data_IF_220795098031
#
_entry.id   IF_220795098031
#
_cell.length_a   1.000
_cell.length_b   1.000
_cell.length_c   1.000
_cell.angle_alpha   90.00
_cell.angle_beta   90.00
_cell.angle_gamma   90.00
#
_symmetry.space_group_name_H-M   'P 1'
#
loop_
_entity.id
_entity.type
_entity.pdbx_description
1 polymer ?
#
# COMPACT_ATOMS: atom_id res chain seq x y z
N UNK A 1 12.47 -19.51 15.09
CA UNK A 1 12.70 -18.38 13.64
C UNK A 1 14.04 -17.39 13.86
N UNK A 2 13.75 -16.33 14.71
CA UNK A 2 14.79 -15.09 14.97
C UNK A 2 15.96 -15.71 15.54
N UNK A 3 16.00 -16.64 15.93
CA UNK A 3 17.24 -17.24 16.57
C UNK A 3 18.38 -18.33 15.54
N UNK A 4 17.32 -18.76 14.60
CA UNK A 4 18.02 -19.47 13.60
C UNK A 4 18.66 -18.51 12.74
N UNK A 5 17.64 -17.65 11.95
CA UNK A 5 18.22 -16.42 11.25
C UNK A 5 19.55 -15.85 11.96
N UNK A 6 19.49 -15.77 13.39
CA UNK A 6 20.96 -15.08 13.44
C UNK A 6 22.07 -15.92 13.79
N UNK A 7 21.83 -17.44 13.97
CA UNK A 7 22.76 -18.67 14.27
C UNK A 7 23.54 -18.51 12.32
N UNK A 8 22.85 -18.77 11.24
CA UNK A 8 23.23 -18.33 10.05
C UNK A 8 24.02 -17.30 9.50
N UNK A 9 23.43 -16.26 10.39
CA UNK A 9 23.93 -14.97 9.82
C UNK A 9 25.62 -14.60 10.83
N UNK A 10 25.58 -15.31 12.02
CA UNK A 10 27.11 -15.80 12.73
C UNK A 10 27.67 -17.09 11.63
N UNK A 11 27.14 -17.53 11.53
CA UNK A 11 27.95 -18.93 10.68
C UNK A 11 28.88 -18.53 9.16
N UNK A 12 27.85 -18.02 8.98
CA UNK A 12 28.28 -17.11 7.52
C UNK A 12 28.63 -15.72 7.38
N UNK A 13 29.70 -15.19 8.43
CA UNK A 13 30.28 -13.78 8.56
C UNK A 13 30.99 -13.57 7.07
N UNK A 14 30.43 -13.51 5.81
CA UNK A 14 30.92 -13.37 4.25
C UNK A 14 30.50 -11.58 4.02
N UNK A 15 31.46 -10.80 3.35
CA UNK A 15 31.15 -9.21 2.76
C UNK A 15 29.31 -9.53 2.05
N UNK A 16 28.38 -10.70 1.92
CA UNK A 16 27.76 -10.83 0.92
C UNK A 16 26.54 -11.78 1.69
N UNK A 17 25.01 -10.74 1.76
CA UNK A 17 24.59 -11.37 2.79
C UNK A 17 23.80 -12.95 2.59
N UNK A 18 23.61 -13.40 3.31
CA UNK A 18 23.48 -15.24 3.15
C UNK A 18 22.27 -15.74 2.61
N UNK A 19 21.59 -15.12 1.51
CA UNK A 19 20.10 -15.06 1.11
C UNK A 19 19.33 -16.65 1.06
N UNK A 20 20.53 -17.52 0.50
CA UNK A 20 20.32 -18.77 -0.03
C UNK A 20 20.09 -20.03 1.12
N UNK A 21 21.25 -19.83 2.03
CA UNK A 21 21.25 -20.15 3.56
C UNK A 21 19.63 -19.69 4.44
N UNK A 22 19.60 -18.47 4.33
CA UNK A 22 18.64 -18.47 5.17
C UNK A 22 17.29 -18.97 4.60
N UNK A 23 16.88 -18.60 3.09
CA UNK A 23 15.98 -19.70 2.73
C UNK A 23 15.80 -21.02 2.68
N UNK A 24 16.74 -21.53 2.86
CA UNK A 24 16.99 -22.82 3.27
C UNK A 24 16.33 -23.23 4.69
N UNK A 25 16.93 -23.05 5.64
CA UNK A 25 16.68 -22.17 7.22
C UNK A 25 15.12 -22.03 7.47
N UNK A 26 14.50 -21.42 6.53
CA UNK A 26 12.59 -21.10 6.27
C UNK A 26 12.28 -22.03 6.30
N UNK A 27 12.90 -22.78 4.86
CA UNK A 27 11.96 -23.94 4.42
C UNK A 27 11.51 -25.02 5.15
N UNK A 28 13.18 -25.72 5.97
CA UNK A 28 13.06 -26.09 6.43
C UNK A 28 12.24 -26.36 8.03
N UNK A 29 11.50 -25.01 8.61
CA UNK A 29 10.54 -24.70 9.26
C UNK A 29 8.91 -24.48 8.54
N UNK A 30 8.79 -25.32 7.32
CA UNK A 30 7.56 -25.46 6.65
C UNK A 30 7.16 -24.02 6.68
N UNK A 31 7.72 -23.45 6.58
CA UNK A 31 7.43 -21.44 5.94
C UNK A 31 8.25 -21.67 4.26
N UNK A 32 7.31 -22.19 3.52
CA UNK A 32 7.79 -21.33 2.09
C UNK A 32 8.08 -20.32 1.94
N UNK A 33 9.56 -20.35 1.52
CA UNK A 33 10.31 -19.16 1.44
C UNK A 33 9.84 -19.03 -0.20
N UNK A 34 8.92 -18.69 -0.98
CA UNK A 34 8.21 -18.33 -2.06
C UNK A 34 7.08 -17.06 -1.33
N UNK A 35 7.61 -15.77 -1.82
CA UNK A 35 6.61 -14.43 -2.21
C UNK A 35 5.91 -15.23 -3.50
N UNK A 36 4.55 -15.81 -3.23
CA UNK A 36 3.74 -16.22 -4.32
C UNK A 36 2.60 -15.15 -3.82
N UNK A 37 1.66 -15.55 -5.18
CA UNK A 37 0.22 -14.49 -5.30
C UNK A 37 -0.64 -14.34 -4.29
N UNK A 38 -0.65 -15.66 -3.59
CA UNK A 38 -1.76 -15.26 -2.40
C UNK A 38 -0.72 -14.60 -1.35
N UNK A 39 0.19 -14.48 -1.25
CA UNK A 39 0.35 -13.40 -0.11
C UNK A 39 0.48 -11.87 -0.31
N UNK A 40 0.66 -11.68 -1.95
CA UNK A 40 0.10 -10.34 -2.71
C UNK A 40 -1.31 -9.94 -2.31
N UNK A 41 -1.80 -10.99 -2.60
CA UNK A 41 -3.54 -11.22 -2.27
C UNK A 41 -3.57 -10.60 -0.91
N UNK A 42 -3.07 -11.20 0.20
CA UNK A 42 -3.07 -11.13 1.48
C UNK A 42 -2.75 -9.82 1.79
N UNK A 43 -2.08 -9.11 1.08
CA UNK A 43 -1.32 -7.90 1.37
C UNK A 43 -1.98 -6.66 1.23
N UNK A 44 -2.94 -6.52 0.33
CA UNK A 44 -3.56 -6.09 -0.56
C UNK A 44 -4.86 -5.65 0.72
N UNK A 45 -5.40 -6.63 0.71
CA UNK A 45 -6.36 -6.50 1.59
C UNK A 45 -6.16 -6.06 3.02
N UNK A 46 -5.00 -5.76 3.36
CA UNK A 46 -4.79 -4.60 4.58
C UNK A 46 -5.44 -3.92 4.39
N UNK A 47 -5.56 -2.90 5.92
CA UNK A 47 -6.79 -1.99 6.54
C UNK A 47 -6.01 -1.24 7.27
N UNK A 48 -6.23 0.13 7.51
CA UNK A 48 -5.49 1.22 8.23
C UNK A 48 -5.37 0.81 9.92
N UNK A 49 -4.48 1.05 10.35
CA UNK A 49 -4.53 0.78 11.97
C UNK A 49 -3.48 -0.79 11.90
N UNK A 50 -3.96 -1.32 11.26
CA UNK A 50 -3.00 -2.70 10.83
C UNK A 50 -1.35 -2.40 11.52
N UNK A 51 -0.92 -3.26 11.91
CA UNK A 51 0.63 -2.73 12.34
C UNK A 51 1.55 -3.37 10.79
N UNK A 52 0.93 -4.48 10.12
CA UNK A 52 1.73 -4.24 9.19
C UNK A 52 1.49 -3.15 7.94
N UNK A 53 0.70 -2.37 7.78
CA UNK A 53 -0.32 -2.14 6.10
C UNK A 53 0.96 -1.08 6.46
N UNK A 54 1.15 0.11 7.56
CA UNK A 54 2.08 0.99 7.35
C UNK A 54 3.73 0.47 6.70
N UNK A 55 4.20 -0.64 7.04
CA UNK A 55 4.98 -1.42 6.40
C UNK A 55 5.03 -1.45 5.02
N UNK A 56 4.18 -2.58 5.00
CA UNK A 56 3.66 -2.76 3.13
C UNK A 56 3.62 -1.21 2.50
N UNK A 57 3.23 -0.05 3.22
CA UNK A 57 2.90 1.00 2.25
C UNK A 57 4.41 1.61 2.28
N UNK A 58 5.20 1.28 2.99
CA UNK A 58 6.71 1.09 2.91
C UNK A 58 7.56 1.36 1.91
N UNK A 59 7.08 -0.46 1.39
CA UNK A 59 7.47 -1.02 0.15
C UNK A 59 7.41 -0.25 -1.14
N UNK A 60 6.22 0.33 -1.03
CA UNK A 60 5.89 1.25 -2.53
C UNK A 60 6.73 2.53 -2.71
N UNK A 61 7.61 2.84 -1.90
CA UNK A 61 8.17 4.15 -1.78
C UNK A 61 9.69 4.17 -2.22
N UNK A 62 10.36 4.12 -3.84
CA UNK A 62 11.75 4.06 -3.47
C UNK A 62 12.50 5.12 -3.09
N UNK A 63 13.34 5.29 -2.49
CA UNK A 63 14.62 6.12 -1.56
C UNK A 63 13.61 6.78 -0.76
N UNK A 64 12.68 6.83 -0.42
CA UNK A 64 12.55 7.62 0.99
C UNK A 64 13.41 7.94 2.19
N UNK A 65 13.54 9.35 2.71
CA UNK A 65 14.73 9.56 3.54
C UNK A 65 13.48 9.32 4.83
N UNK A 66 13.41 8.17 5.36
CA UNK A 66 12.84 7.89 6.86
C UNK A 66 13.88 8.38 7.94
N UNK A 67 15.15 8.63 7.60
CA UNK A 67 15.89 9.00 9.20
C UNK A 67 15.64 10.35 9.11
N UNK A 68 15.25 11.77 8.42
CA UNK A 68 15.07 12.73 8.61
C UNK A 68 13.42 13.37 8.06
N UNK A 69 12.73 12.39 7.44
CA UNK A 69 11.61 12.94 7.05
C UNK A 69 10.33 12.07 8.01
N UNK A 70 9.49 12.49 8.52
CA UNK A 70 7.99 11.74 9.21
C UNK A 70 7.36 11.45 8.61
N UNK A 71 6.71 10.41 7.75
CA UNK A 71 6.33 9.94 7.16
C UNK A 71 4.41 9.64 8.15
N UNK A 72 3.06 10.05 7.06
CA UNK A 72 1.90 10.14 7.80
C UNK A 72 1.11 9.26 7.01
N UNK A 73 0.25 8.17 7.48
CA UNK A 73 -0.44 6.88 6.72
C UNK A 73 -1.23 8.23 6.58
N UNK A 74 -2.45 8.51 4.94
CA UNK A 74 -3.23 9.22 4.81
C UNK A 74 -3.96 8.31 4.01
N UNK A 75 -5.52 8.81 3.85
CA UNK A 75 -6.71 8.28 2.80
C UNK A 75 -6.11 9.43 1.55
N UNK A 76 -6.09 8.33 0.54
CA UNK A 76 -6.05 9.19 -0.76
C UNK A 76 -7.46 10.03 -1.32
N UNK A 77 -8.18 9.13 -1.40
CA UNK A 77 -10.18 9.50 -0.86
C UNK A 77 -10.16 9.73 0.99
N UNK A 78 -10.20 10.82 1.12
CA UNK A 78 -11.06 11.02 2.73
C UNK A 78 -11.83 10.36 2.81
N UNK A 79 -11.80 9.58 4.23
CA UNK A 79 -12.87 8.70 5.00
C UNK A 79 -13.89 9.29 5.56
N UNK A 80 -13.89 10.35 5.51
CA UNK A 80 -14.79 11.46 6.26
C UNK A 80 -16.00 11.68 4.86
N UNK A 81 -15.18 11.34 3.13
CA UNK A 81 -16.20 11.54 2.19
C UNK A 81 -16.53 10.15 1.78
N UNK A 82 -15.82 9.07 2.00
CA UNK A 82 -16.47 7.62 1.96
C UNK A 82 -17.75 7.35 2.97
N UNK A 83 -17.93 7.78 3.99
CA UNK A 83 -18.79 7.41 4.54
C UNK A 83 -20.51 7.28 4.33
N UNK A 84 -20.76 6.44 4.98
CA UNK A 84 -22.22 5.78 4.27
C UNK A 84 -23.61 6.82 4.60
N UNK A 85 -23.38 7.51 4.93
CA UNK A 85 -24.30 8.47 5.64
C UNK A 85 -24.23 10.08 5.06
N UNK A 86 -22.78 9.83 4.56
CA UNK A 86 -22.47 11.78 3.85
C UNK A 86 -22.71 10.78 2.45
N UNK A 87 -22.76 9.58 1.80
CA UNK A 87 -22.61 9.57 0.36
C UNK A 87 -23.96 9.19 0.05
N UNK A 88 -24.83 8.64 0.98
CA UNK A 88 -26.47 8.51 1.01
C UNK A 88 -26.78 10.02 0.72
N UNK A 89 -26.56 10.90 1.53
CA UNK A 89 -26.97 12.37 1.49
C UNK A 89 -26.22 13.22 0.34
N UNK A 90 -25.49 12.75 -0.51
CA UNK A 90 -25.39 13.22 -1.68
C UNK A 90 -25.36 12.31 -2.95
N UNK A 91 -26.70 11.14 -2.30
CA UNK A 91 -27.16 10.78 -3.81
C UNK A 91 -26.46 9.46 -4.29
N UNK A 92 -25.72 8.60 -3.47
CA UNK A 92 -25.68 7.32 -3.56
C UNK A 92 -26.47 6.42 -2.97
N UNK A 93 -26.46 5.14 -3.88
CA UNK A 93 -27.64 4.12 -3.86
C UNK A 93 -26.75 3.65 -2.57
N UNK A 94 -27.86 2.91 -1.32
CA UNK A 94 -27.19 2.55 -0.39
C UNK A 94 -26.39 1.15 -0.57
N UNK A 95 -26.55 0.41 -1.06
CA UNK A 95 -25.43 -0.98 -1.65
C UNK A 95 -24.04 -0.29 -1.80
N UNK A 96 -24.02 0.66 -2.99
CA UNK A 96 -22.54 1.73 -3.35
C UNK A 96 -22.01 2.40 -2.18
N UNK A 97 -22.96 2.91 -1.24
CA UNK A 97 -22.53 3.49 -0.35
C UNK A 97 -22.08 2.43 1.31
N UNK A 98 -22.71 1.55 1.43
CA UNK A 98 -21.82 0.58 2.22
C UNK A 98 -20.78 0.03 1.46
N UNK A 99 -20.83 -0.64 0.23
CA UNK A 99 -19.16 -0.83 -0.52
C UNK A 99 -18.40 -0.10 -0.44
N UNK A 100 -18.11 1.23 -0.73
CA UNK A 100 -17.38 2.52 -0.09
C UNK A 100 -17.17 2.37 1.22
N UNK A 101 -18.08 2.56 2.15
CA UNK A 101 -17.58 2.64 3.17
C UNK A 101 -16.54 1.50 3.68
N UNK A 102 -16.85 0.46 4.05
CA UNK A 102 -16.41 -0.68 4.50
C UNK A 102 -15.21 -1.54 3.58
N UNK A 103 -14.94 -0.23 1.84
CA UNK A 103 -13.57 -0.18 1.41
C UNK A 103 -12.67 0.48 1.38
N UNK A 104 -12.77 1.93 2.62
CA UNK A 104 -12.25 3.26 2.65
C UNK A 104 -10.92 3.18 3.50
N UNK A 105 -10.93 2.01 4.35
CA UNK A 105 -9.59 1.54 5.22
C UNK A 105 -8.64 0.75 3.99
N UNK A 106 -8.82 0.44 3.02
CA UNK A 106 -8.08 -0.61 2.33
C UNK A 106 -6.47 0.36 1.88
N UNK A 107 -5.55 -1.02 1.46
CA UNK A 107 -4.26 -0.57 1.38
C UNK A 107 -4.54 0.30 0.08
N UNK A 108 -5.26 0.11 -0.63
CA UNK A 108 -5.38 0.88 -1.84
C UNK A 108 -5.71 2.44 -1.89
N UNK A 109 -6.57 2.47 -0.92
CA UNK A 109 -6.77 3.65 -0.69
C UNK A 109 -6.25 4.79 0.42
N UNK A 110 -4.43 4.13 0.41
CA UNK A 110 -3.55 4.42 1.23
C UNK A 110 -2.17 5.22 0.94
N UNK A 111 -1.56 5.96 1.55
CA UNK A 111 -0.47 6.83 0.94
C UNK A 111 0.32 7.17 2.22
N UNK A 112 1.35 7.16 1.39
CA UNK A 112 2.78 8.20 2.30
C UNK A 112 2.77 9.51 2.53
N UNK A 113 2.38 9.95 3.65
CA UNK A 113 2.28 11.73 2.98
C UNK A 113 3.50 12.48 4.40
N UNK A 114 4.34 13.25 3.87
CA UNK A 114 4.77 14.24 4.60
C UNK A 114 4.08 15.32 5.52
N UNK A 115 4.71 15.98 6.82
CA UNK A 115 3.65 16.47 7.79
C UNK A 115 2.74 17.77 6.86
N UNK A 116 4.03 18.22 6.22
CA UNK A 116 3.69 19.08 4.86
C UNK A 116 2.54 18.87 4.02
N UNK A 117 2.45 18.03 3.22
CA UNK A 117 1.19 17.39 2.49
C UNK A 117 0.22 17.31 3.21
N UNK A 118 0.29 16.35 4.33
CA UNK A 118 -0.52 16.12 5.05
C UNK A 118 -1.78 17.47 5.26
N UNK A 119 -0.81 18.21 6.26
CA UNK A 119 -1.98 19.29 6.51
C UNK A 119 -2.05 20.20 5.67
N UNK A 120 -1.39 20.11 4.54
CA UNK A 120 -1.73 20.76 2.95
C UNK A 120 -3.35 20.19 2.18
N UNK A 121 -3.34 18.94 2.41
CA UNK A 121 -4.00 18.21 1.76
C UNK A 121 -5.49 17.89 2.66
N UNK A 122 -5.56 17.77 4.49
CA UNK A 122 -7.05 17.51 4.63
C UNK A 122 -7.52 16.48 4.30
N UNK A 123 -8.73 17.33 4.34
CA UNK A 123 -10.34 16.69 4.17
C UNK A 123 -10.52 16.89 2.53
N UNK A 124 -9.76 17.58 1.75
CA UNK A 124 -9.67 18.37 0.28
C UNK A 124 -10.36 17.45 -0.22
N UNK A 125 -11.47 16.98 -1.15
CA UNK A 125 -10.96 15.71 -2.47
C UNK A 125 -10.17 15.28 -3.60
N UNK A 126 -10.20 14.13 -3.57
CA UNK A 126 -8.88 13.75 -4.43
C UNK A 126 -8.87 13.97 -5.66
N UNK A 127 -9.97 14.43 -6.33
CA UNK A 127 -9.89 15.08 -7.54
C UNK A 127 -8.76 16.77 -7.72
N UNK A 128 -9.52 17.31 -6.44
CA UNK A 128 -9.19 18.41 -6.32
C UNK A 128 -7.61 18.35 -5.82
N UNK A 129 -7.23 17.80 -4.84
CA UNK A 129 -6.01 17.52 -4.63
C UNK A 129 -4.89 17.37 -6.04
N UNK A 130 -5.17 16.20 -7.09
CA UNK A 130 -4.83 16.60 -7.91
C UNK A 130 -4.00 17.55 -8.54
N UNK A 131 -5.29 18.33 -8.83
CA UNK A 131 -4.75 19.63 -9.56
C UNK A 131 -3.63 20.66 -9.33
N UNK A 132 -2.95 20.28 -7.71
CA UNK A 132 -1.90 21.03 -7.42
C UNK A 132 -0.66 20.01 -7.75
N UNK A 133 -0.67 18.81 -8.06
CA UNK A 133 0.35 17.92 -7.82
C UNK A 133 0.61 17.65 -9.60
N UNK A 134 1.82 17.20 -9.86
CA UNK A 134 2.97 16.91 -10.77
C UNK A 134 2.57 15.71 -11.25
N UNK A 135 3.34 14.77 -12.82
CA UNK A 135 3.30 13.77 -12.72
C UNK A 135 4.45 12.98 -12.14
N UNK A 136 4.90 13.41 -11.24
CA UNK A 136 5.89 12.72 -10.53
C UNK A 136 4.97 12.21 -8.73
N UNK A 137 3.82 12.68 -8.82
CA UNK A 137 3.10 12.62 -7.42
C UNK A 137 2.51 11.31 -7.97
N UNK A 138 2.09 11.14 -8.96
CA UNK A 138 1.19 9.66 -9.97
C UNK A 138 1.79 8.76 -9.78
N UNK A 139 3.37 8.88 -10.35
CA UNK A 139 4.32 7.58 -10.44
C UNK A 139 4.87 7.40 -8.87
N UNK A 140 4.93 8.44 -8.13
CA UNK A 140 5.51 8.17 -6.71
C UNK A 140 4.52 7.55 -5.67
N UNK A 141 2.95 7.70 -5.46
CA UNK A 141 1.52 7.16 -5.54
C UNK A 141 1.15 6.16 -5.82
N UNK A 142 1.48 5.47 -7.07
CA UNK A 142 0.89 4.63 -8.09
C UNK A 142 -0.38 4.89 -8.14
N UNK A 143 -0.70 6.32 -8.80
CA UNK A 143 -2.42 6.39 -8.97
C UNK A 143 -2.33 6.31 -10.58
N UNK A 144 -3.49 5.69 -10.30
CA UNK A 144 -4.32 5.62 -11.89
C UNK A 144 -3.73 6.71 -12.45
N UNK A 145 -3.77 6.71 -14.03
CA UNK A 145 -3.44 8.10 -15.07
C UNK A 145 -4.60 8.13 -15.59
N UNK A 146 -6.05 7.04 -15.51
CA UNK A 146 -7.21 7.17 -15.82
C UNK A 146 -7.73 8.28 -15.35
N UNK A 147 -8.49 9.86 -15.57
CA UNK A 147 -8.81 11.04 -14.61
C UNK A 147 -10.05 10.30 -14.45
N UNK A 148 -10.99 9.62 -14.82
CA UNK A 148 -11.90 9.67 -14.73
C UNK A 148 -12.17 8.53 -12.61
N UNK A 149 -11.25 7.82 -12.84
CA UNK A 149 -10.84 6.94 -11.77
C UNK A 149 -10.89 8.04 -10.08
N UNK A 150 -10.16 9.06 -10.63
CA UNK A 150 -10.14 10.46 -9.33
C UNK A 150 -11.31 10.65 -8.71
N UNK A 151 -12.21 10.46 -9.54
CA UNK A 151 -13.87 11.13 -9.36
C UNK A 151 -14.09 10.08 -8.03
N UNK A 152 -15.25 10.71 -6.85
CA UNK A 152 -15.64 9.50 -5.65
C UNK A 152 -16.49 8.51 -6.10
N UNK A 153 -17.59 8.95 -7.66
CA UNK A 153 -18.33 8.20 -8.37
C UNK A 153 -17.68 7.10 -8.84
N UNK A 154 -16.62 7.27 -8.72
CA UNK A 154 -15.25 5.62 -9.44
C UNK A 154 -14.49 5.18 -8.55
N UNK A 155 -14.62 4.93 -7.11
CA UNK A 155 -13.63 5.09 -6.43
C UNK A 155 -13.33 3.60 -6.35
N UNK A 156 -14.82 2.50 -6.65
CA UNK A 156 -14.17 1.35 -7.12
C UNK A 156 -13.08 1.25 -8.05
N UNK A 157 -13.66 1.54 -9.30
CA UNK A 157 -12.35 1.02 -10.35
C UNK A 157 -11.11 1.89 -10.02
N UNK A 158 -11.25 2.81 -9.19
CA UNK A 158 -9.79 3.61 -8.38
C UNK A 158 -9.03 1.92 -7.76
N UNK A 159 -10.20 2.12 -7.14
CA UNK A 159 -9.17 0.50 -5.68
C UNK A 159 -8.77 -0.66 -6.56
N UNK A 160 -9.49 -0.65 -7.95
CA UNK A 160 -9.07 -2.18 -8.34
C UNK A 160 -7.87 -1.61 -9.29
N UNK A 161 -7.65 -0.25 -9.84
CA UNK A 161 -6.77 -0.12 -10.49
C UNK A 161 -5.51 0.11 -9.72
N UNK A 162 -5.56 0.75 -8.91
CA UNK A 162 -4.40 1.16 -7.91
C UNK A 162 -3.97 -0.11 -7.40
N UNK A 163 -5.08 -1.43 -7.07
CA UNK A 163 -4.48 -2.89 -6.37
C UNK A 163 -3.64 -3.09 -7.21
N UNK A 164 -3.91 -3.07 -9.12
CA UNK A 164 -3.03 -3.76 -9.58
C UNK A 164 -1.75 -3.13 -9.86
N UNK A 165 -1.81 -1.33 -10.00
CA UNK A 165 -0.18 -0.95 -9.92
C UNK A 165 0.49 -1.32 -8.64
N UNK A 166 0.09 -1.46 -7.25
CA UNK A 166 0.73 -1.93 -5.84
C UNK A 166 0.75 -3.32 -6.47
N UNK A 167 0.49 -4.36 -6.63
CA UNK A 167 0.63 -5.86 -6.72
C UNK A 167 1.99 -5.26 -7.80
N UNK A 168 2.05 -5.26 -9.00
CA UNK A 168 3.37 -4.90 -10.11
C UNK A 168 4.27 -4.37 -9.43
N UNK A 169 4.31 -3.57 -8.67
CA UNK A 169 5.20 -2.62 -7.59
C UNK A 169 5.84 -3.89 -6.63
N UNK A 170 4.84 -4.32 -5.91
CA UNK A 170 5.29 -5.64 -5.28
C UNK A 170 6.17 -6.72 -5.48
N UNK A 171 5.42 -7.43 -6.87
CA UNK A 171 6.33 -8.49 -7.41
C UNK A 171 7.63 -7.76 -8.34
N UNK A 172 7.88 -6.48 -8.22
CA UNK A 172 9.38 -5.98 -8.76
C UNK A 172 10.15 -6.01 -7.34
N UNK A 173 9.40 -5.24 -6.24
CA UNK A 173 10.31 -5.63 -5.11
C UNK A 173 10.51 -6.62 -4.55
N UNK A 174 9.61 -7.46 -4.45
CA UNK A 174 10.61 -8.77 -3.65
C UNK A 174 10.80 -9.93 -4.74
N UNK A 175 10.98 -9.63 -5.84
CA UNK A 175 11.33 -10.68 -6.84
C UNK A 175 10.79 -11.72 -7.31
N UNK A 176 10.73 -12.03 -8.27
CA UNK A 176 10.15 -13.33 -9.16
C UNK A 176 9.55 -14.77 -8.03
N UNK A 177 8.09 -14.59 -8.47
CA UNK A 177 7.79 -15.41 -7.72
C UNK A 177 7.76 -16.76 -8.09
N UNK A 178 9.07 -17.96 -7.59
CA UNK A 178 9.35 -19.17 -7.90
C UNK A 178 8.15 -20.01 -8.13
N UNK A 179 7.49 -20.66 -9.48
CA UNK A 179 6.66 -21.50 -9.53
C UNK A 179 6.89 -22.79 -8.41
#
# INVERSE_FOLDING_TARGET
>A
MLNRIRKVLKEEPGETFPVAAIETEMADLGKVTGFNEEMIENVLEYTKGGSRTFLTLTLLYDQIDFGSIQYHQDHIFPSSLLDEDYLLDNGFDRDKAKAFDAQADRLANLQLLTGRENEAKQDTPFEEWLESQDESFYDRHLIPTDPETHRIENFDSFLEQRSELIRDELQSVLGPVEH
#
